data_IF_658796323733
#
_entry.id   IF_658796323733
#
_cell.length_a   1.000
_cell.length_b   1.000
_cell.length_c   1.000
_cell.angle_alpha   90.00
_cell.angle_beta   90.00
_cell.angle_gamma   90.00
#
_symmetry.space_group_name_H-M   'P 1'
#
loop_
_entity.id
_entity.type
_entity.pdbx_description
1 polymer ?
#
# COMPACT_ATOMS: atom_id res chain seq x y z
N UNK A 1 3.81 2.36 26.30
CA UNK A 1 3.42 1.26 25.27
C UNK A 1 4.19 0.29 24.62
N UNK A 2 5.85 0.80 24.24
CA UNK A 2 6.42 0.21 23.12
C UNK A 2 7.15 -0.71 24.13
N UNK A 3 7.74 -0.57 25.45
CA UNK A 3 8.34 -1.49 25.92
C UNK A 3 7.25 -3.07 26.75
N UNK A 4 5.84 -2.27 26.61
CA UNK A 4 4.85 -3.54 26.62
C UNK A 4 4.56 -4.37 26.09
N UNK A 5 4.90 -3.65 24.38
CA UNK A 5 4.48 -4.59 23.33
C UNK A 5 5.25 -5.38 22.95
N UNK A 6 7.11 -4.68 23.03
CA UNK A 6 7.71 -5.78 22.74
C UNK A 6 8.29 -6.76 23.82
N UNK A 7 7.56 -6.87 24.71
CA UNK A 7 8.17 -7.49 25.85
C UNK A 7 7.32 -8.35 25.84
N UNK A 8 5.33 -8.34 25.59
CA UNK A 8 4.65 -9.20 24.69
C UNK A 8 4.82 -10.03 23.74
N UNK A 9 5.44 -9.43 22.66
CA UNK A 9 5.73 -10.48 21.77
C UNK A 9 7.10 -11.06 22.14
N UNK A 10 8.08 -11.02 22.91
CA UNK A 10 9.39 -11.85 23.35
C UNK A 10 8.41 -13.28 24.17
N UNK A 11 7.69 -12.78 25.30
CA UNK A 11 7.12 -13.40 26.15
C UNK A 11 6.11 -14.26 25.66
N UNK A 12 5.68 -14.01 24.89
CA UNK A 12 4.61 -15.22 23.83
C UNK A 12 5.73 -16.05 23.29
N UNK A 13 6.68 -15.52 22.50
CA UNK A 13 7.34 -16.14 21.27
C UNK A 13 8.32 -16.92 21.92
N UNK A 14 9.25 -16.98 22.93
CA UNK A 14 10.28 -17.70 23.66
C UNK A 14 9.47 -18.38 25.11
N UNK A 15 8.65 -17.65 25.79
CA UNK A 15 8.60 -18.26 26.96
C UNK A 15 7.14 -18.61 27.05
N UNK A 16 6.48 -18.60 26.14
CA UNK A 16 5.21 -19.49 26.25
C UNK A 16 5.35 -20.88 25.45
N UNK A 17 4.09 -21.66 25.49
CA UNK A 17 3.72 -22.85 25.37
C UNK A 17 4.03 -23.65 23.91
N UNK A 18 4.87 -24.07 23.62
CA UNK A 18 5.67 -25.06 22.00
C UNK A 18 3.93 -25.29 21.71
N UNK A 19 4.09 -24.33 19.82
CA UNK A 19 2.98 -24.65 19.57
C UNK A 19 3.21 -25.32 17.78
N UNK A 20 4.44 -26.37 18.06
CA UNK A 20 5.13 -27.33 16.79
C UNK A 20 5.16 -28.21 16.96
N UNK A 21 4.42 -29.22 17.89
CA UNK A 21 4.15 -30.73 17.97
C UNK A 21 3.04 -30.85 18.35
N UNK A 22 2.15 -30.01 17.51
CA UNK A 22 0.88 -30.96 17.19
C UNK A 22 0.82 -30.23 15.51
N UNK A 23 0.35 -30.97 14.71
CA UNK A 23 -0.66 -30.82 13.22
C UNK A 23 -0.71 -29.50 13.42
N UNK A 24 0.13 -28.71 12.26
CA UNK A 24 -0.13 -27.46 12.42
C UNK A 24 -1.24 -26.54 11.77
N UNK A 25 -2.88 -27.25 11.04
CA UNK A 25 -3.95 -26.91 11.10
C UNK A 25 -4.34 -27.03 12.31
N UNK A 26 -3.88 -28.00 13.71
CA UNK A 26 -4.68 -28.04 14.52
C UNK A 26 -4.10 -26.96 15.45
N UNK A 27 -2.65 -26.36 15.69
CA UNK A 27 -2.03 -25.76 16.47
C UNK A 27 -1.98 -24.66 16.35
N UNK A 28 -2.37 -23.61 14.55
CA UNK A 28 -3.02 -22.42 14.27
C UNK A 28 -4.05 -22.58 12.94
N UNK A 29 -5.25 -22.53 13.83
CA UNK A 29 -6.24 -22.77 12.72
C UNK A 29 -6.48 -21.87 11.69
N UNK A 30 -5.49 -20.68 12.50
CA UNK A 30 -5.74 -19.01 11.21
C UNK A 30 -5.09 -19.44 10.10
N UNK A 31 -3.78 -19.87 10.52
CA UNK A 31 -3.02 -20.43 8.70
C UNK A 31 -3.79 -21.47 7.98
N UNK A 32 -4.34 -22.49 8.84
CA UNK A 32 -5.51 -23.30 7.39
C UNK A 32 -6.72 -22.27 7.43
N UNK A 33 -6.95 -21.54 7.71
CA UNK A 33 -8.01 -20.47 6.96
C UNK A 33 -7.71 -19.91 6.16
N UNK A 34 -5.97 -19.06 6.49
CA UNK A 34 -5.13 -18.36 5.30
C UNK A 34 -4.56 -19.25 4.12
N UNK A 35 -4.60 -20.25 4.60
CA UNK A 35 -4.18 -21.64 3.13
C UNK A 35 -5.50 -21.26 2.86
N UNK A 36 -6.94 -21.82 3.28
CA UNK A 36 -7.72 -21.86 2.20
C UNK A 36 -7.89 -20.98 1.43
N UNK A 37 -7.98 -19.47 1.95
CA UNK A 37 -7.85 -18.22 1.42
C UNK A 37 -7.35 -17.86 0.40
N UNK A 38 -6.16 -18.28 0.52
CA UNK A 38 -5.17 -18.06 -0.94
C UNK A 38 -5.09 -18.98 -1.75
N UNK A 39 -5.66 -20.12 -1.71
CA UNK A 39 -5.94 -20.79 -2.51
C UNK A 39 -4.38 -21.59 -3.30
N UNK A 40 -3.34 -21.30 -2.99
CA UNK A 40 -2.37 -22.15 -3.13
C UNK A 40 -1.76 -23.22 -1.98
N UNK A 41 -1.95 -23.73 -2.73
CA UNK A 41 -1.65 -25.51 -2.25
C UNK A 41 0.48 -25.64 -2.46
N UNK A 42 0.62 -25.76 -1.97
CA UNK A 42 2.60 -25.62 -1.72
C UNK A 42 2.93 -24.86 -1.77
N UNK A 43 4.20 -24.44 -0.71
CA UNK A 43 5.94 -23.95 -1.24
C UNK A 43 6.17 -22.67 -1.53
N UNK A 44 4.68 -21.73 -1.73
CA UNK A 44 4.71 -20.41 -1.58
C UNK A 44 3.61 -19.25 -0.88
N UNK A 45 4.01 -18.99 0.09
CA UNK A 45 3.31 -17.56 0.75
C UNK A 45 2.23 -18.10 2.24
N UNK A 46 2.73 -19.53 2.48
CA UNK A 46 1.50 -20.29 3.57
C UNK A 46 2.29 -21.50 4.18
N UNK A 47 3.41 -20.88 4.78
CA UNK A 47 4.51 -22.54 5.71
C UNK A 47 4.79 -22.96 5.59
N UNK A 48 5.24 -24.26 5.97
CA UNK A 48 5.62 -25.23 5.54
C UNK A 48 4.24 -26.24 5.82
N UNK A 49 4.32 -27.65 5.39
CA UNK A 49 3.16 -28.25 5.35
C UNK A 49 3.30 -30.02 6.33
N UNK A 50 4.73 -29.94 6.91
CA UNK A 50 5.02 -30.98 7.54
C UNK A 50 5.45 -30.14 9.04
N UNK A 51 5.80 -31.18 10.09
CA UNK A 51 5.94 -30.96 11.67
C UNK A 51 7.20 -30.17 11.39
N UNK A 52 6.78 -29.34 12.31
CA UNK A 52 7.59 -28.17 11.85
C UNK A 52 8.64 -28.56 13.25
N UNK A 53 10.32 -28.46 13.52
CA UNK A 53 10.95 -28.59 14.18
C UNK A 53 12.24 -27.16 14.25
N UNK A 54 11.36 -26.69 15.19
CA UNK A 54 12.81 -25.09 14.91
C UNK A 54 13.90 -26.04 15.18
N UNK A 55 14.68 -25.04 14.63
CA UNK A 55 16.34 -25.55 14.46
C UNK A 55 17.18 -23.52 13.86
N UNK A 56 18.35 -23.56 14.35
CA UNK A 56 18.86 -22.22 14.60
C UNK A 56 19.12 -22.34 13.04
N UNK A 57 18.92 -20.90 12.81
CA UNK A 57 19.44 -20.23 11.48
C UNK A 57 20.52 -20.37 10.90
N UNK A 58 20.77 -20.57 9.79
CA UNK A 58 21.73 -20.81 9.21
C UNK A 58 22.71 -20.04 9.68
N UNK A 59 24.35 -20.07 9.21
CA UNK A 59 25.94 -18.97 9.44
C UNK A 59 25.12 -17.57 8.77
N UNK A 60 24.84 -18.32 7.84
CA UNK A 60 24.40 -16.58 6.60
C UNK A 60 23.47 -15.56 7.40
N UNK A 61 22.58 -15.90 7.85
CA UNK A 61 21.78 -15.48 8.91
C UNK A 61 21.77 -14.44 10.03
N UNK A 62 22.85 -15.80 11.20
CA UNK A 62 23.24 -15.61 12.10
C UNK A 62 24.57 -14.44 12.17
N UNK A 63 25.24 -14.64 10.97
CA UNK A 63 26.80 -13.43 11.20
C UNK A 63 25.75 -12.45 10.86
N UNK A 64 25.56 -11.79 10.19
CA UNK A 64 24.50 -10.23 10.13
C UNK A 64 24.27 -9.82 11.37
N UNK A 65 22.83 -10.65 12.05
CA UNK A 65 22.09 -10.31 13.44
C UNK A 65 23.73 -10.19 14.84
N UNK A 66 24.70 -10.78 14.41
CA UNK A 66 25.52 -10.59 15.58
C UNK A 66 26.30 -9.42 15.27
N UNK A 67 26.82 -9.52 14.33
CA UNK A 67 27.19 -8.29 13.61
C UNK A 67 26.48 -6.86 14.22
N UNK A 68 25.08 -6.95 13.95
CA UNK A 68 24.32 -5.82 14.04
C UNK A 68 24.18 -5.72 15.49
N UNK A 69 23.87 -6.44 16.16
CA UNK A 69 23.85 -6.49 17.61
C UNK A 69 25.16 -6.30 18.37
N UNK A 70 26.48 -6.73 18.03
CA UNK A 70 27.54 -6.06 18.23
C UNK A 70 27.87 -4.32 17.88
N UNK A 71 27.26 -4.32 16.90
CA UNK A 71 27.16 -2.99 16.37
C UNK A 71 26.63 -1.54 17.23
N UNK A 72 25.34 -2.13 17.76
CA UNK A 72 24.50 -1.82 18.84
C UNK A 72 24.94 -1.52 20.61
N UNK A 73 25.44 -2.61 20.55
CA UNK A 73 26.34 -2.18 22.29
C UNK A 73 27.36 -1.42 21.64
N UNK A 74 28.33 -0.64 20.40
CA UNK A 74 29.24 -0.16 20.18
C UNK A 74 28.58 1.17 20.17
N UNK A 75 27.70 0.95 18.96
CA UNK A 75 26.91 2.25 19.14
C UNK A 75 26.62 3.12 20.57
N UNK A 76 25.60 2.64 21.48
CA UNK A 76 25.58 2.69 22.89
C UNK A 76 26.57 2.84 23.68
N UNK A 77 27.73 2.55 23.74
CA UNK A 77 29.46 2.56 24.50
C UNK A 77 29.62 3.90 23.50
N UNK A 78 29.64 4.49 22.55
CA UNK A 78 29.85 5.29 22.07
C UNK A 78 29.31 7.09 22.51
N UNK A 79 28.28 6.25 22.60
CA UNK A 79 27.42 8.10 23.20
C UNK A 79 27.14 7.77 24.84
N UNK A 80 27.86 7.19 25.14
CA UNK A 80 27.33 7.13 26.94
C UNK A 80 28.04 8.57 27.72
N UNK A 81 26.59 9.38 28.39
CA UNK A 81 27.20 10.82 28.98
C UNK A 81 28.80 10.47 29.96
N UNK A 82 29.42 10.05 29.26
CA UNK A 82 31.20 10.04 30.63
C UNK A 82 31.47 11.42 30.26
N UNK A 83 31.62 11.75 29.22
CA UNK A 83 32.44 13.21 28.79
C UNK A 83 31.19 13.94 27.58
N UNK A 84 31.42 15.02 27.49
CA UNK A 84 30.75 15.77 26.66
C UNK A 84 31.72 15.54 24.61
N UNK A 85 32.76 15.25 25.10
CA UNK A 85 33.74 15.10 23.95
C UNK A 85 33.64 13.76 23.56
N UNK A 86 32.92 12.90 24.31
CA UNK A 86 32.93 11.38 24.06
C UNK A 86 31.51 10.91 23.09
N UNK A 87 30.68 12.02 22.91
CA UNK A 87 29.48 11.74 22.08
C UNK A 87 29.66 12.19 20.31
N UNK A 88 30.24 11.18 20.64
CA UNK A 88 31.37 11.12 19.00
C UNK A 88 30.23 10.54 17.83
N UNK A 89 29.02 9.86 17.92
CA UNK A 89 27.60 9.79 17.34
C UNK A 89 26.87 11.17 16.99
N UNK A 90 26.88 11.68 18.31
CA UNK A 90 26.20 13.11 18.23
C UNK A 90 26.24 14.13 17.74
N UNK A 91 27.73 14.64 18.07
CA UNK A 91 28.61 15.39 16.97
C UNK A 91 28.79 14.56 15.56
N UNK A 92 28.65 13.11 14.82
CA UNK A 92 28.93 13.03 13.84
C UNK A 92 27.78 13.08 13.23
N UNK A 93 26.31 12.79 13.95
CA UNK A 93 24.95 13.18 13.22
C UNK A 93 24.39 14.45 13.13
N UNK A 94 25.29 15.49 13.83
CA UNK A 94 24.95 16.79 14.32
C UNK A 94 24.44 17.32 13.06
N UNK A 95 25.73 17.29 12.08
CA UNK A 95 24.87 18.02 11.04
C UNK A 95 23.84 17.95 10.03
N UNK A 96 22.92 16.95 10.07
CA UNK A 96 21.83 16.13 9.46
C UNK A 96 20.35 16.59 10.25
N UNK A 97 20.92 17.13 11.77
CA UNK A 97 19.84 17.36 12.55
C UNK A 97 19.87 18.70 12.75
N UNK A 98 20.54 19.16 12.89
CA UNK A 98 20.66 20.69 13.51
C UNK A 98 19.75 21.85 13.06
N UNK A 99 18.63 21.48 12.07
CA UNK A 99 17.48 22.31 11.51
C UNK A 99 16.34 21.91 12.10
N UNK A 100 16.43 21.12 13.29
CA UNK A 100 14.91 21.16 14.00
C UNK A 100 15.79 21.13 15.33
N UNK A 101 16.42 21.75 15.84
CA UNK A 101 16.94 21.33 17.50
C UNK A 101 16.31 22.71 18.07
N UNK A 102 15.45 22.78 19.10
CA UNK A 102 15.21 23.45 19.50
C UNK A 102 15.69 23.28 21.34
N UNK A 103 17.22 24.41 21.68
CA UNK A 103 17.55 23.96 23.02
C UNK A 103 16.68 24.59 24.32
N UNK A 104 16.39 23.29 24.60
CA UNK A 104 15.64 23.76 25.79
C UNK A 104 16.43 23.43 27.25
N UNK A 105 16.58 24.85 27.60
CA UNK A 105 17.36 24.84 28.87
C UNK A 105 16.63 24.30 30.47
N UNK A 106 16.98 22.84 30.63
CA UNK A 106 16.47 21.89 31.32
C UNK A 106 17.74 22.05 32.32
N UNK A 107 17.30 22.40 33.76
CA UNK A 107 18.10 21.82 34.47
C UNK A 107 18.70 20.79 34.86
N UNK A 108 19.88 20.01 35.26
CA UNK A 108 20.55 18.96 35.19
C UNK A 108 19.51 18.25 36.70
N UNK A 109 18.97 18.68 37.46
CA UNK A 109 17.43 17.87 38.04
C UNK A 109 16.35 17.69 37.18
N UNK A 110 15.89 18.56 36.21
CA UNK A 110 14.87 18.12 35.62
C UNK A 110 15.25 16.94 34.29
N UNK A 111 16.46 17.23 33.81
CA UNK A 111 16.98 16.37 33.15
C UNK A 111 16.79 14.33 33.67
N UNK A 112 17.26 14.11 34.55
CA UNK A 112 17.49 13.11 35.10
C UNK A 112 16.02 12.82 36.32
N UNK A 113 15.03 13.91 36.34
CA UNK A 113 14.05 13.62 36.26
C UNK A 113 13.05 13.25 35.56
N UNK A 114 13.08 13.74 34.42
CA UNK A 114 12.52 12.94 32.83
C UNK A 114 13.10 11.66 32.30
N UNK A 115 14.30 11.84 32.45
CA UNK A 115 15.26 9.95 32.42
C UNK A 115 15.00 9.51 33.38
N UNK A 116 14.56 9.36 34.78
CA UNK A 116 13.50 8.43 35.36
C UNK A 116 12.13 8.35 35.21
N UNK A 117 11.48 9.03 35.14
CA UNK A 117 10.08 8.87 34.95
C UNK A 117 10.38 8.15 33.50
N UNK A 118 10.86 8.18 31.93
CA UNK A 118 11.14 7.59 30.98
C UNK A 118 11.70 6.19 31.41
N UNK A 119 12.15 5.87 31.93
CA UNK A 119 12.79 4.51 32.55
C UNK A 119 11.98 3.84 33.60
N UNK A 120 11.25 4.16 34.18
CA UNK A 120 10.25 3.73 35.59
C UNK A 120 8.79 3.68 34.22
N UNK A 121 8.51 4.09 33.37
CA UNK A 121 7.96 4.19 32.17
C UNK A 121 7.52 2.89 31.69
N UNK A 122 8.63 2.42 31.49
CA UNK A 122 9.66 1.50 30.76
C UNK A 122 9.50 0.22 31.34
N UNK A 123 10.02 0.13 32.56
CA UNK A 123 9.95 -0.83 33.71
C UNK A 123 8.67 -1.42 33.93
N UNK A 124 7.82 -0.57 34.19
CA UNK A 124 6.00 -0.31 34.31
C UNK A 124 5.54 -1.25 32.92
N UNK A 125 5.73 -0.81 31.84
CA UNK A 125 5.73 -1.40 30.81
C UNK A 125 5.70 -3.22 30.68
N UNK A 126 7.33 -3.15 31.01
CA UNK A 126 7.90 -4.80 30.77
C UNK A 126 7.20 -5.44 32.05
N UNK A 127 7.40 -5.03 33.17
CA UNK A 127 6.24 -6.16 34.21
C UNK A 127 5.18 -5.88 34.17
N UNK A 128 4.08 -4.80 33.62
CA UNK A 128 2.97 -5.06 33.11
C UNK A 128 2.68 -6.15 32.06
N UNK A 129 3.57 -6.45 31.39
CA UNK A 129 3.46 -6.93 29.82
C UNK A 129 3.64 -8.63 30.78
N UNK A 130 5.20 -8.42 31.60
CA UNK A 130 5.01 -9.83 32.27
C UNK A 130 3.91 -10.46 33.36
N UNK A 131 3.35 -9.43 34.38
CA UNK A 131 2.05 -9.61 34.66
C UNK A 131 0.94 -10.37 34.15
N UNK A 132 1.57 -10.07 32.76
CA UNK A 132 0.01 -10.52 32.33
C UNK A 132 0.16 -12.06 31.10
N UNK A 133 1.31 -11.51 30.67
CA UNK A 133 1.15 -12.73 29.53
C UNK A 133 2.13 -13.87 30.14
N UNK A 134 3.32 -13.73 31.23
CA UNK A 134 3.90 -14.81 31.71
C UNK A 134 3.35 -15.45 32.76
N UNK A 135 2.61 -14.60 33.50
CA UNK A 135 1.28 -14.96 34.28
C UNK A 135 0.02 -15.74 33.71
N UNK A 136 -0.15 -15.85 32.63
CA UNK A 136 -1.60 -16.43 32.27
C UNK A 136 -2.70 -15.63 31.99
N UNK A 137 -2.62 -14.42 32.45
CA UNK A 137 -3.87 -13.75 32.76
C UNK A 137 -4.76 -13.77 31.40
N UNK A 138 -5.53 -14.06 31.32
CA UNK A 138 -6.55 -14.13 29.72
C UNK A 138 -7.55 -12.81 30.26
N UNK A 139 -8.09 -12.66 31.43
CA UNK A 139 -9.17 -12.13 31.92
C UNK A 139 -8.83 -10.40 31.78
N UNK A 140 -7.39 -10.15 31.67
CA UNK A 140 -6.58 -8.78 31.86
C UNK A 140 -5.78 -8.80 30.45
N UNK A 141 -5.68 -9.74 29.62
CA UNK A 141 -5.34 -9.87 28.13
C UNK A 141 -6.27 -9.22 27.32
N UNK A 142 -7.72 -9.73 27.79
CA UNK A 142 -8.75 -9.26 26.67
C UNK A 142 -9.32 -8.37 26.91
N UNK A 143 -9.11 -7.19 28.30
CA UNK A 143 -9.59 -5.90 28.33
C UNK A 143 -8.58 -5.33 27.83
N UNK A 144 -7.00 -5.30 27.43
CA UNK A 144 -5.81 -4.43 27.13
C UNK A 144 -6.03 -5.11 25.36
N UNK A 145 -6.24 -5.97 25.05
CA UNK A 145 -6.37 -6.20 23.46
C UNK A 145 -7.66 -5.97 23.40
N UNK A 146 -8.03 -5.17 22.87
CA UNK A 146 -9.67 -4.69 22.17
C UNK A 146 -9.75 -4.58 20.92
N UNK A 147 -10.72 -5.75 20.20
CA UNK A 147 -11.05 -6.13 18.80
C UNK A 147 -10.42 -5.47 17.72
N UNK A 148 -10.75 -3.79 18.13
CA UNK A 148 -10.26 -2.65 17.21
C UNK A 148 -9.19 -2.93 17.09
N UNK A 149 -8.10 -2.67 18.25
CA UNK A 149 -6.51 -2.52 18.11
C UNK A 149 -6.02 -4.02 16.93
N UNK A 150 -6.92 -5.13 16.75
CA UNK A 150 -6.85 -6.35 15.96
C UNK A 150 -6.59 -5.88 14.83
N UNK A 151 -7.75 -5.10 14.33
CA UNK A 151 -8.39 -4.49 13.15
C UNK A 151 -7.97 -2.91 12.86
N UNK A 152 -6.33 -2.67 13.22
CA UNK A 152 -5.82 -1.22 12.64
C UNK A 152 -6.44 0.10 12.45
N UNK A 153 -7.32 -0.14 13.74
CA UNK A 153 -8.14 1.33 14.01
C UNK A 153 -9.05 1.07 13.09
N UNK A 154 -9.28 0.20 12.30
CA UNK A 154 -10.47 -0.38 11.18
C UNK A 154 -9.66 1.32 10.19
N UNK A 155 -8.94 1.17 10.33
CA UNK A 155 -8.05 1.92 9.15
C UNK A 155 -8.25 1.06 7.49
N UNK A 156 -7.87 0.31 7.33
CA UNK A 156 -7.44 -0.10 6.07
C UNK A 156 -9.23 -1.03 5.48
N UNK A 157 -10.12 -1.26 6.85
CA UNK A 157 -10.96 -1.30 6.46
C UNK A 157 -12.30 0.04 5.88
N UNK A 158 -12.37 1.39 7.24
CA UNK A 158 -12.27 2.40 5.82
C UNK A 158 -11.96 2.60 4.56
N UNK A 159 -10.78 2.40 4.64
CA UNK A 159 -10.14 2.41 3.13
C UNK A 159 -10.19 1.76 1.85
N UNK A 160 -10.52 0.29 2.58
CA UNK A 160 -10.99 -0.51 1.63
C UNK A 160 -12.68 -0.22 1.69
N UNK A 161 -13.46 0.16 2.06
CA UNK A 161 -14.52 0.58 1.51
C UNK A 161 -15.46 1.64 0.70
N UNK A 162 -13.86 2.82 0.92
CA UNK A 162 -14.23 3.84 0.39
C UNK A 162 -13.47 3.63 -0.87
N UNK A 163 -12.27 2.73 -1.23
CA UNK A 163 -12.05 2.99 -2.84
C UNK A 163 -13.09 1.49 -3.78
N UNK A 164 -13.06 0.47 -2.72
CA UNK A 164 -13.84 -0.70 -3.41
C UNK A 164 -15.58 -0.04 -3.37
N UNK A 165 -15.99 0.62 -2.84
CA UNK A 165 -17.18 1.09 -2.59
C UNK A 165 -17.40 2.74 -3.67
N UNK A 166 -17.24 3.44 -3.28
CA UNK A 166 -17.84 4.93 -3.81
C UNK A 166 -16.72 5.04 -4.91
N UNK A 167 -15.10 4.81 -4.41
CA UNK A 167 -14.24 4.94 -5.45
C UNK A 167 -14.53 4.21 -6.46
N UNK A 168 -14.32 3.06 -6.54
CA UNK A 168 -15.00 1.72 -8.09
C UNK A 168 -16.19 2.35 -8.61
N UNK A 169 -17.42 2.62 -8.07
CA UNK A 169 -18.35 3.61 -8.91
C UNK A 169 -18.52 4.55 -9.57
N UNK A 170 -17.41 5.50 -8.98
CA UNK A 170 -16.94 6.41 -10.08
C UNK A 170 -16.41 6.18 -11.39
N UNK A 171 -15.27 4.99 -10.75
CA UNK A 171 -14.52 4.85 -12.26
C UNK A 171 -15.04 3.62 -13.03
N UNK A 172 -16.36 3.06 -12.71
CA UNK A 172 -17.31 1.80 -13.25
C UNK A 172 -17.90 3.47 -14.22
N UNK A 173 -18.39 4.54 -13.34
CA UNK A 173 -19.27 5.63 -14.34
C UNK A 173 -18.72 6.16 -15.54
N UNK A 174 -17.16 6.40 -15.05
CA UNK A 174 -16.03 6.95 -15.92
C UNK A 174 -16.43 6.20 -17.66
N UNK A 175 -15.43 4.69 -17.07
CA UNK A 175 -15.68 3.85 -18.12
C UNK A 175 -16.43 3.65 -18.77
N UNK A 176 -18.17 3.15 -18.41
CA UNK A 176 -19.03 3.32 -19.07
C UNK A 176 -19.33 4.69 -19.84
N UNK A 177 -19.13 5.81 -19.50
CA UNK A 177 -19.43 7.22 -19.95
C UNK A 177 -18.27 7.24 -21.65
N UNK A 178 -16.99 6.71 -21.28
CA UNK A 178 -16.33 6.53 -21.93
C UNK A 178 -16.49 5.78 -23.53
N UNK A 179 -17.21 4.33 -22.81
CA UNK A 179 -17.14 3.55 -24.33
C UNK A 179 -18.72 3.52 -24.70
N UNK A 180 -19.41 4.33 -24.10
CA UNK A 180 -21.00 4.79 -24.53
C UNK A 180 -20.93 5.67 -25.37
N UNK A 181 -20.49 6.89 -24.54
CA UNK A 181 -20.54 8.42 -25.08
C UNK A 181 -20.03 8.60 -26.41
N UNK A 182 -18.66 8.28 -25.82
CA UNK A 182 -17.13 8.76 -26.86
C UNK A 182 -17.04 7.84 -27.63
N UNK A 183 -17.04 6.60 -27.37
CA UNK A 183 -16.53 5.36 -28.52
C UNK A 183 -18.62 5.43 -29.50
N UNK A 184 -19.49 5.91 -28.65
CA UNK A 184 -20.66 6.25 -29.29
C UNK A 184 -20.51 6.93 -30.34
N UNK A 185 -19.91 8.35 -29.94
CA UNK A 185 -19.73 9.62 -31.34
C UNK A 185 -19.17 8.99 -32.30
N UNK A 186 -17.92 8.28 -32.06
CA UNK A 186 -16.55 8.28 -32.77
C UNK A 186 -17.29 7.15 -34.20
N UNK A 187 -17.99 5.94 -33.41
CA UNK A 187 -18.52 5.22 -34.33
C UNK A 187 -20.00 5.60 -35.29
N UNK A 188 -20.20 6.46 -34.55
CA UNK A 188 -21.51 7.60 -35.37
C UNK A 188 -21.33 8.10 -36.00
N UNK A 189 -19.88 8.83 -36.18
CA UNK A 189 -19.44 9.68 -37.42
C UNK A 189 -18.89 8.80 -38.55
N UNK A 190 -18.20 7.77 -38.44
CA UNK A 190 -17.67 6.37 -39.16
C UNK A 190 -18.65 6.16 -39.83
N UNK A 191 -20.18 6.28 -39.63
CA UNK A 191 -21.32 5.22 -39.69
C UNK A 191 -22.08 6.12 -40.82
N UNK A 192 -22.08 7.54 -40.49
CA UNK A 192 -22.43 8.24 -41.63
C UNK A 192 -21.73 8.69 -42.73
N UNK A 193 -20.06 8.91 -41.98
CA UNK A 193 -19.54 8.64 -43.76
C UNK A 193 -19.28 7.81 -44.35
N UNK A 194 -19.69 6.65 -43.83
CA UNK A 194 -19.99 4.93 -44.87
C UNK A 194 -21.44 5.08 -45.39
N UNK A 195 -22.45 5.44 -44.49
CA UNK A 195 -23.25 5.24 -45.18
C UNK A 195 -23.88 6.55 -46.75
N UNK A 196 -23.19 7.77 -46.57
CA UNK A 196 -22.55 8.88 -47.03
C UNK A 196 -22.17 8.63 -48.42
N UNK A 197 -21.26 7.72 -48.16
CA UNK A 197 -20.12 7.29 -49.41
C UNK A 197 -20.81 5.82 -49.83
N UNK A 198 -21.85 5.12 -49.43
CA UNK A 198 -22.44 3.74 -50.06
C UNK A 198 -23.52 4.89 -51.11
N UNK A 199 -24.28 5.59 -50.43
CA UNK A 199 -25.42 6.34 -50.94
C UNK A 199 -24.72 7.58 -51.98
N UNK A 200 -23.53 7.85 -52.04
CA UNK A 200 -22.58 8.59 -53.31
C UNK A 200 -22.67 7.77 -54.25
N UNK A 201 -22.44 6.28 -53.95
CA UNK A 201 -21.59 5.79 -55.04
C UNK A 201 -22.45 5.10 -56.18
N UNK A 202 -24.20 5.22 -55.50
CA UNK A 202 -25.20 4.53 -56.17
C UNK A 202 -25.35 6.12 -57.04
N UNK A 203 -24.52 7.14 -57.37
CA UNK A 203 -24.99 7.89 -58.42
C UNK A 203 -23.87 8.39 -59.27
N UNK A 204 -22.18 7.07 -59.18
CA UNK A 204 -22.01 6.89 -59.73
C UNK A 204 -22.53 5.33 -60.89
N UNK A 205 -23.10 5.66 -62.34
CA UNK A 205 -23.83 4.18 -62.40
C UNK A 205 -23.00 3.62 -63.86
N UNK A 206 -22.34 4.31 -64.19
CA UNK A 206 -21.60 3.66 -65.14
C UNK A 206 -22.18 3.98 -66.81
N UNK A 207 -22.95 4.58 -67.48
CA UNK A 207 -23.54 4.93 -67.62
C UNK A 207 -22.92 5.86 -68.85
N UNK A 208 -22.32 6.01 -69.46
CA UNK A 208 -21.47 7.49 -69.73
C UNK A 208 -22.26 8.46 -70.72
N UNK A 209 -23.81 8.07 -71.08
CA UNK A 209 -24.70 9.10 -71.50
C UNK A 209 -25.01 10.06 -69.87
N UNK A 210 -25.08 9.60 -68.92
CA UNK A 210 -25.70 10.00 -67.95
C UNK A 210 -24.44 11.07 -67.21
N UNK A 211 -23.35 10.69 -67.60
CA UNK A 211 -22.18 11.84 -67.31
C UNK A 211 -21.64 12.65 -68.57
N UNK A 212 -22.46 12.29 -69.70
CA UNK A 212 -22.33 13.88 -70.56
C UNK A 212 -23.56 15.00 -69.79
N UNK A 213 -24.51 14.29 -69.76
CA UNK A 213 -25.68 15.01 -69.26
C UNK A 213 -25.47 15.92 -67.92
N UNK A 214 -24.34 15.17 -67.31
CA UNK A 214 -24.18 15.49 -66.21
C UNK A 214 -23.12 16.80 -66.06
N UNK A 215 -22.01 16.73 -67.04
CA UNK A 215 -21.07 17.70 -67.84
C UNK A 215 -21.98 18.97 -68.33
N UNK A 216 -22.64 18.62 -68.99
CA UNK A 216 -23.38 19.55 -69.68
C UNK A 216 -24.17 20.58 -68.67
N UNK A 217 -25.04 19.90 -68.08
CA UNK A 217 -25.29 20.87 -66.56
C UNK A 217 -24.70 21.16 -66.17
N UNK A 218 -23.52 20.98 -65.54
CA UNK A 218 -22.43 21.68 -64.66
C UNK A 218 -21.94 22.57 -64.96
N UNK A 219 -21.60 22.69 -66.78
CA UNK A 219 -21.29 23.66 -67.60
C UNK A 219 -22.00 24.88 -67.83
N UNK A 220 -23.56 24.40 -68.04
CA UNK A 220 -24.75 25.63 -68.10
C UNK A 220 -24.41 26.20 -66.59
N UNK A 221 -24.79 25.78 -65.51
CA UNK A 221 -24.39 25.87 -64.34
C UNK A 221 -23.61 27.37 -63.86
N UNK A 222 -22.12 26.78 -64.50
CA UNK A 222 -20.96 27.09 -63.94
C UNK A 222 -21.15 28.97 -64.90
N UNK A 223 -21.58 28.60 -66.17
CA UNK A 223 -21.48 30.00 -67.25
C UNK A 223 -23.01 30.65 -66.31
N UNK A 224 -23.65 30.14 -66.01
CA UNK A 224 -25.04 31.21 -65.76
C UNK A 224 -24.21 31.95 -64.32
N UNK A 225 -23.53 30.78 -63.12
CA UNK A 225 -22.32 31.69 -61.99
C UNK A 225 -21.52 32.70 -62.67
N UNK A 226 -20.68 32.20 -63.85
CA UNK A 226 -20.13 33.12 -63.93
C UNK A 226 -20.69 34.59 -64.72
N UNK A 227 -21.64 34.53 -65.49
CA UNK A 227 -22.42 35.66 -65.38
C UNK A 227 -23.24 36.13 -64.58
N UNK A 228 -23.42 35.56 -63.63
CA UNK A 228 -24.71 36.63 -62.43
C UNK A 228 -23.21 37.28 -61.63
N UNK A 229 -21.93 36.79 -61.54
CA UNK A 229 -20.93 37.29 -61.32
C UNK A 229 -20.11 38.26 -61.98
N UNK A 230 -20.10 38.50 -63.12
CA UNK A 230 -19.66 39.32 -64.43
C UNK A 230 -20.90 41.07 -63.66
N UNK A 231 -22.48 40.59 -63.93
CA UNK A 231 -23.37 41.47 -64.08
C UNK A 231 -23.58 42.48 -62.56
N UNK A 232 -22.70 42.13 -61.98
CA UNK A 232 -22.25 42.96 -60.28
C UNK A 232 -21.00 43.08 -60.16
#
# INVERSE_FOLDING_TARGET
LTAFYMSRQVFMVFFGEARWDRDLDEAVPELAAEREASGVHEGHGVGPSGPLHPHESPWLMTLPLLVLAGGAVVAGVMNLPFNEDTKLLEHWLEPVVIFGETHLDVSGAQQIGLALIATLGAVAGILGAGAIYLRKRIDLARKVEQPIFAKGWLYDATITAFMGGPGRKAFDAIAWFDRTVIDGAVNGVATVVREGSAKGRLAQTGYVRNYALGLALGAVVIVALLLTKAVF
#
